data_IF_375790299845
#
_entry.id   IF_375790299845
#
_cell.length_a   1.000
_cell.length_b   1.000
_cell.length_c   1.000
_cell.angle_alpha   90.00
_cell.angle_beta   90.00
_cell.angle_gamma   90.00
#
_symmetry.space_group_name_H-M   'P 1'
#
loop_
_entity.id
_entity.type
_entity.pdbx_description
1 polymer ?
#
# COMPACT_ATOMS: atom_id res chain seq x y z
N UNK A 1 -2.44 5.98 -21.29
CA UNK A 1 -1.71 7.15 -20.80
C UNK A 1 -1.39 6.09 -19.64
N UNK A 2 0.20 6.65 -19.74
CA UNK A 2 1.17 5.36 -19.37
C UNK A 2 0.99 5.57 -17.54
N UNK A 3 0.38 6.39 -16.87
CA UNK A 3 0.54 6.38 -15.49
C UNK A 3 2.03 6.97 -14.75
N UNK A 4 2.90 7.43 -15.86
CA UNK A 4 4.25 7.41 -15.35
C UNK A 4 4.61 9.08 -14.41
N UNK A 5 3.67 9.76 -15.11
CA UNK A 5 3.65 11.23 -15.01
C UNK A 5 3.92 11.59 -13.18
N UNK A 6 5.39 12.14 -12.74
CA UNK A 6 5.34 12.57 -11.81
C UNK A 6 4.36 13.42 -10.50
N UNK A 7 3.85 13.08 -9.67
CA UNK A 7 2.68 13.29 -9.07
C UNK A 7 3.59 14.04 -7.44
N UNK A 8 3.03 15.36 -7.35
CA UNK A 8 3.51 16.16 -6.22
C UNK A 8 2.68 15.06 -4.86
N UNK A 9 1.71 14.31 -4.64
CA UNK A 9 0.58 13.92 -3.72
C UNK A 9 1.68 12.41 -3.44
N UNK A 10 3.00 11.40 -4.54
CA UNK A 10 3.33 10.77 -3.92
C UNK A 10 4.89 10.57 -3.73
N UNK A 11 5.15 12.42 -3.83
CA UNK A 11 6.74 12.94 -3.41
C UNK A 11 7.45 12.89 -4.21
N UNK A 12 6.71 12.17 -5.54
CA UNK A 12 8.01 12.30 -6.89
C UNK A 12 8.55 13.90 -7.13
N UNK A 13 8.02 14.69 -6.31
CA UNK A 13 7.83 16.04 -7.20
C UNK A 13 8.26 16.63 -5.23
N UNK A 14 9.08 16.75 -5.33
CA UNK A 14 9.99 17.01 -4.00
C UNK A 14 11.15 17.90 -4.34
N UNK A 15 11.49 18.59 -3.29
CA UNK A 15 12.88 20.02 -3.12
C UNK A 15 14.26 18.84 -2.82
N UNK A 16 13.73 17.91 -1.94
CA UNK A 16 15.01 16.96 -1.72
C UNK A 16 14.92 15.77 -2.72
N UNK A 17 15.41 15.50 -3.85
CA UNK A 17 15.30 15.01 -4.77
C UNK A 17 16.16 13.66 -4.33
N UNK A 18 17.59 13.61 -2.80
CA UNK A 18 18.28 12.49 -2.83
C UNK A 18 17.55 11.52 -2.32
N UNK A 19 16.75 11.72 -1.37
CA UNK A 19 16.45 11.73 -0.30
C UNK A 19 14.92 10.29 -1.32
N UNK A 20 13.97 11.27 -2.00
CA UNK A 20 12.99 11.01 -3.06
C UNK A 20 13.21 9.37 -4.32
N UNK A 21 15.18 9.77 -4.39
CA UNK A 21 15.47 8.82 -5.64
C UNK A 21 15.84 7.53 -4.59
N UNK A 22 16.41 7.69 -2.85
CA UNK A 22 16.67 6.54 -2.15
C UNK A 22 15.83 5.85 -2.23
N UNK A 23 14.25 6.19 -1.80
CA UNK A 23 12.97 5.61 -1.12
C UNK A 23 12.50 4.97 -2.78
N UNK A 24 12.73 5.34 -3.86
CA UNK A 24 12.42 4.97 -5.25
C UNK A 24 13.10 3.45 -5.56
N UNK A 25 14.68 3.35 -5.00
CA UNK A 25 15.52 2.77 -5.39
C UNK A 25 15.06 1.53 -4.88
N UNK A 26 14.77 1.72 -3.71
CA UNK A 26 14.44 0.93 -2.16
C UNK A 26 13.11 -0.08 -2.23
N UNK A 27 11.85 0.46 -3.44
CA UNK A 27 11.72 -0.16 -3.87
C UNK A 27 10.17 0.26 -3.19
N UNK A 28 9.74 1.64 -2.69
CA UNK A 28 8.89 2.32 -2.41
C UNK A 28 7.43 2.10 -3.31
N UNK A 29 6.70 1.14 -2.62
CA UNK A 29 5.25 1.39 -3.26
C UNK A 29 4.27 2.09 -3.53
N UNK A 30 3.77 2.57 -4.16
CA UNK A 30 2.24 3.22 -4.14
C UNK A 30 1.22 3.34 -4.33
N UNK A 31 0.22 3.51 -3.75
CA UNK A 31 -0.95 3.38 -3.02
C UNK A 31 -1.62 4.53 -3.58
N UNK A 32 -3.38 4.20 -4.36
CA UNK A 32 -4.08 5.23 -4.11
C UNK A 32 -5.31 4.49 -4.22
N UNK A 33 -6.45 5.61 -3.67
CA UNK A 33 -7.61 4.91 -3.67
C UNK A 33 -8.49 4.91 -4.85
N UNK A 34 -9.22 3.77 -5.17
CA UNK A 34 -10.17 3.85 -6.79
C UNK A 34 -11.43 5.15 -5.97
N UNK A 35 -12.15 4.90 -7.17
CA UNK A 35 -13.69 5.88 -7.33
C UNK A 35 -14.45 5.28 -5.88
N UNK A 36 -14.50 4.19 -5.60
CA UNK A 36 -14.94 3.38 -4.67
C UNK A 36 -14.65 3.81 -2.84
N UNK A 37 -13.64 3.65 -2.98
CA UNK A 37 -12.78 3.58 -1.82
C UNK A 37 -11.48 2.52 -1.28
N UNK A 38 -11.79 1.57 -2.40
CA UNK A 38 -11.03 0.50 -1.78
C UNK A 38 -9.28 1.00 -2.20
N UNK A 39 -8.62 0.38 -1.68
CA UNK A 39 -7.23 0.51 -1.91
C UNK A 39 -6.46 -0.85 -2.51
N UNK A 40 -6.03 -0.73 -3.56
CA UNK A 40 -5.17 -2.08 -4.52
C UNK A 40 -3.61 -1.34 -4.37
N UNK A 41 -2.92 -2.81 -3.34
CA UNK A 41 -1.52 -2.46 -3.54
C UNK A 41 -0.93 -3.78 -3.42
N UNK A 42 0.61 -4.05 -4.16
CA UNK A 42 0.95 -4.96 -4.42
C UNK A 42 2.23 -4.76 -2.96
N UNK A 43 2.23 -6.28 -2.30
CA UNK A 43 2.56 -6.02 -1.04
C UNK A 43 3.71 -7.03 -1.30
N UNK A 44 4.11 -7.40 -2.50
CA UNK A 44 5.85 -8.61 -3.30
C UNK A 44 5.31 -9.31 -4.12
N UNK A 45 6.27 -10.15 -4.42
CA UNK A 45 5.88 -11.43 -5.78
C UNK A 45 5.68 -12.46 -4.99
N UNK A 46 5.27 -13.60 -5.25
CA UNK A 46 5.21 -14.60 -4.67
C UNK A 46 6.69 -15.59 -4.55
N UNK A 47 7.82 -15.09 -5.25
CA UNK A 47 8.77 -15.98 -4.87
C UNK A 47 10.04 -14.81 -3.73
N UNK A 48 8.63 -13.84 -2.64
CA UNK A 48 9.31 -14.15 -1.49
C UNK A 48 9.10 -14.53 -0.18
N UNK A 49 9.93 -14.84 0.73
CA UNK A 49 9.71 -15.37 1.49
C UNK A 49 8.53 -14.73 2.66
N UNK A 50 7.57 -15.90 3.21
CA UNK A 50 6.37 -15.98 4.19
C UNK A 50 6.55 -14.63 4.79
N UNK A 51 7.72 -14.81 5.58
CA UNK A 51 7.91 -13.38 6.51
C UNK A 51 7.72 -12.09 6.28
N UNK A 52 8.70 -12.26 5.45
CA UNK A 52 8.91 -10.92 4.29
C UNK A 52 7.40 -10.25 4.01
N UNK A 53 6.69 -10.84 3.19
CA UNK A 53 5.37 -10.69 2.69
C UNK A 53 4.42 -10.57 3.87
N UNK A 54 4.53 -10.85 4.86
CA UNK A 54 3.67 -10.59 6.46
C UNK A 54 4.36 -9.13 6.95
N UNK A 55 5.77 -8.93 6.96
CA UNK A 55 6.17 -7.65 7.27
C UNK A 55 5.90 -6.40 6.24
N UNK A 56 5.25 -6.63 5.35
CA UNK A 56 5.00 -5.86 3.86
C UNK A 56 3.87 -5.49 4.30
N UNK A 57 2.87 -6.80 5.07
CA UNK A 57 1.39 -6.49 4.91
C UNK A 57 1.28 -5.68 6.04
N UNK A 58 2.20 -5.75 7.54
CA UNK A 58 1.63 -5.33 8.62
C UNK A 58 2.27 -3.46 8.22
N UNK A 59 3.30 -3.14 7.62
CA UNK A 59 4.19 -2.34 7.20
C UNK A 59 2.92 -0.84 6.44
N UNK A 60 1.93 -1.71 5.65
CA UNK A 60 1.30 -1.19 4.98
C UNK A 60 -0.43 -1.14 5.63
N UNK A 61 -0.88 -1.84 6.63
CA UNK A 61 -2.04 -1.58 7.34
C UNK A 61 -1.64 -0.84 8.63
N UNK A 62 -0.54 -0.51 8.71
CA UNK A 62 0.03 1.04 9.98
C UNK A 62 0.22 1.93 9.45
N UNK A 63 1.04 2.17 7.65
CA UNK A 63 1.03 3.45 7.03
C UNK A 63 -0.88 3.76 6.91
N UNK A 64 -1.66 3.07 6.39
CA UNK A 64 -3.42 3.21 6.46
C UNK A 64 -3.74 3.49 7.44
N UNK A 65 -3.69 2.91 8.60
CA UNK A 65 -4.19 3.17 10.33
C UNK A 65 -3.98 4.84 10.74
N UNK A 66 -2.65 5.52 10.35
CA UNK A 66 -1.66 6.77 10.30
C UNK A 66 -2.08 7.73 9.14
N UNK A 67 -2.66 7.32 7.91
CA UNK A 67 -2.97 8.21 7.03
C UNK A 67 -4.92 8.01 7.46
N UNK A 68 -5.78 8.03 8.49
CA UNK A 68 -6.85 7.76 9.01
C UNK A 68 -7.08 9.51 8.98
N UNK A 69 -7.90 9.71 7.93
CA UNK A 69 -8.75 11.13 8.07
C UNK A 69 -9.50 11.72 9.74
N UNK A 70 -9.56 12.69 10.47
CA UNK A 70 -9.97 13.15 11.24
C UNK A 70 -11.84 12.61 11.08
N UNK A 71 -11.91 12.96 9.88
CA UNK A 71 -13.59 13.06 9.62
C UNK A 71 -13.91 11.69 9.38
N UNK A 72 -13.16 10.51 9.26
CA UNK A 72 -13.89 8.97 9.10
C UNK A 72 -14.26 8.82 10.67
N UNK A 73 -15.80 8.34 10.22
CA UNK A 73 -16.14 7.77 11.36
C UNK A 73 -15.84 6.32 11.15
N UNK A 74 -16.45 5.62 12.82
CA UNK A 74 -16.74 4.12 12.80
C UNK A 74 -15.01 3.35 12.29
N UNK A 75 -15.52 2.10 11.53
CA UNK A 75 -13.85 0.98 11.34
C UNK A 75 -13.52 2.07 10.19
N UNK A 76 -12.29 1.94 10.27
CA UNK A 76 -11.58 2.57 8.98
C UNK A 76 -11.15 1.55 7.82
N UNK A 77 -10.56 0.24 8.20
CA UNK A 77 -10.52 -1.12 8.10
C UNK A 77 -11.39 -1.97 7.97
N UNK A 78 -12.53 -2.52 7.05
CA UNK A 78 -13.18 -3.35 6.86
C UNK A 78 -12.99 -4.92 6.79
N UNK A 79 -12.24 -4.93 5.62
CA UNK A 79 -12.04 -6.13 5.13
C UNK A 79 -10.22 -5.60 4.50
N UNK A 80 -9.55 -7.04 4.41
CA UNK A 80 -8.47 -7.32 4.10
C UNK A 80 -8.05 -8.19 2.89
N UNK A 81 -7.92 -8.76 1.71
CA UNK A 81 -8.42 -9.45 0.91
C UNK A 81 -7.00 -9.58 0.58
N UNK A 82 -6.00 -11.05 0.30
CA UNK A 82 -4.73 -11.26 -0.29
C UNK A 82 -5.30 -11.85 -0.90
N UNK A 83 -4.35 -11.68 -2.65
CA UNK A 83 -5.11 -12.29 -3.81
C UNK A 83 -3.48 -12.63 -4.60
N UNK A 84 -3.08 -13.77 -5.10
CA UNK A 84 -2.44 -13.58 -6.38
C UNK A 84 -2.73 -12.91 -7.25
N UNK A 85 -1.73 -12.91 -8.57
CA UNK A 85 -2.48 -12.02 -9.69
C UNK A 85 -3.74 -12.60 -10.38
N UNK A 86 -3.48 -14.41 -10.28
CA UNK A 86 -4.01 -15.14 -11.23
C UNK A 86 -5.11 -16.37 -10.49
N UNK A 87 -5.14 -16.06 -8.81
CA UNK A 87 -5.79 -16.72 -7.78
C UNK A 87 -6.84 -16.41 -7.07
N UNK A 88 -7.39 -17.08 -6.23
CA UNK A 88 -8.73 -16.44 -5.40
C UNK A 88 -8.11 -16.30 -4.93
N UNK A 89 -9.06 -14.85 -4.04
CA UNK A 89 -8.76 -13.91 -3.22
C UNK A 89 -9.24 -14.49 -1.40
N UNK A 90 -7.85 -14.91 -0.86
CA UNK A 90 -8.33 -15.42 0.53
C UNK A 90 -8.21 -13.98 1.28
N UNK A 91 -9.77 -13.90 2.61
CA UNK A 91 -9.60 -13.09 3.21
C UNK A 91 -8.85 -13.15 4.53
N UNK A 92 -8.27 -12.47 5.24
CA UNK A 92 -7.47 -11.86 5.91
C UNK A 92 -7.94 -11.46 7.34
N UNK A 93 -7.71 -12.10 8.57
CA UNK A 93 -8.20 -10.84 9.88
C UNK A 93 -7.65 -10.15 10.26
N UNK A 94 -8.03 -8.98 9.98
CA UNK A 94 -7.36 -7.11 10.05
C UNK A 94 -6.47 -7.13 11.64
N UNK A 95 -7.50 -8.31 12.59
CA UNK A 95 -7.28 -8.01 14.23
C UNK A 95 -6.12 -8.71 14.33
N UNK A 96 -5.48 -9.82 13.52
CA UNK A 96 -4.29 -10.35 14.05
C UNK A 96 -3.00 -9.77 13.43
N UNK A 97 -3.07 -8.86 12.69
CA UNK A 97 -2.23 -8.13 11.89
C UNK A 97 -1.05 -6.97 12.63
#
# INVERSE_FOLDING_TARGET
>A
PRGLMPNPKVGTVTMDVATAVQNAKAGQVQYRTDKAGIIHSTIGRASFDADKLASNLKALVDALIKAKPAASKGQYVRRVAVASTMGPGVRVDASTL
#
